data_IF_581442235287
#
_entry.id   IF_581442235287
#
_cell.length_a   1.000
_cell.length_b   1.000
_cell.length_c   1.000
_cell.angle_alpha   90.00
_cell.angle_beta   90.00
_cell.angle_gamma   90.00
#
_symmetry.space_group_name_H-M   'P 1'
#
loop_
_entity.id
_entity.type
_entity.pdbx_description
1 polymer ?
#
# COMPACT_ATOMS: atom_id res chain seq x y z
N UNK A 1 -20.45 14.50 5.37
CA UNK A 1 -19.81 14.22 5.48
C UNK A 1 -18.21 14.85 5.23
N UNK A 2 -17.57 15.32 5.91
CA UNK A 2 -16.45 16.42 5.62
C UNK A 2 -15.19 15.98 6.36
N UNK A 3 -14.51 15.57 5.15
CA UNK A 3 -12.83 14.56 5.38
C UNK A 3 -12.42 15.42 6.01
N UNK A 4 -11.89 15.05 7.81
CA UNK A 4 -11.37 16.33 8.43
C UNK A 4 -9.51 16.06 7.79
N UNK A 5 -9.31 17.56 8.55
CA UNK A 5 -7.55 16.81 8.16
C UNK A 5 -6.45 15.61 9.05
N UNK A 6 -7.09 15.57 9.97
CA UNK A 6 -6.47 13.87 10.78
C UNK A 6 -7.00 13.06 9.36
N UNK A 7 -8.27 12.83 9.13
CA UNK A 7 -8.57 11.90 8.37
C UNK A 7 -7.81 11.54 6.80
N UNK A 8 -7.13 12.52 6.61
CA UNK A 8 -6.68 12.89 5.70
C UNK A 8 -5.11 12.21 5.84
N UNK A 9 -4.64 12.69 7.13
CA UNK A 9 -3.48 12.09 7.58
C UNK A 9 -3.57 10.66 7.45
N UNK A 10 -4.65 10.20 8.09
CA UNK A 10 -4.61 8.49 8.22
C UNK A 10 -4.39 7.51 7.02
N UNK A 11 -4.55 7.96 6.01
CA UNK A 11 -4.98 8.10 4.38
C UNK A 11 -3.76 8.63 3.59
N UNK A 12 -2.83 9.18 4.37
CA UNK A 12 -1.46 8.97 3.57
C UNK A 12 -0.77 8.02 3.17
N UNK A 13 -0.69 6.85 3.95
CA UNK A 13 0.08 5.26 3.21
C UNK A 13 -0.29 4.98 1.93
N UNK A 14 -1.71 4.94 2.04
CA UNK A 14 -3.03 5.17 1.70
C UNK A 14 -2.55 6.12 -0.05
N UNK A 15 -2.55 7.03 -0.11
CA UNK A 15 -2.33 7.96 -1.04
C UNK A 15 -0.68 7.85 -1.82
N UNK A 16 0.06 7.79 -1.29
CA UNK A 16 1.39 7.46 -1.48
C UNK A 16 1.62 6.18 -2.00
N UNK A 17 0.83 5.28 -1.87
CA UNK A 17 1.07 3.80 -2.21
C UNK A 17 0.39 4.12 -3.81
N UNK A 18 -1.29 4.15 -3.77
CA UNK A 18 -1.84 4.68 -5.03
C UNK A 18 -0.90 5.46 -5.74
N UNK A 19 -0.44 6.84 -5.51
CA UNK A 19 0.42 7.70 -6.80
C UNK A 19 1.72 6.83 -6.88
N UNK A 20 2.29 5.99 -6.48
CA UNK A 20 3.72 4.85 -6.82
C UNK A 20 2.75 4.07 -7.66
N UNK A 21 2.22 3.75 -7.63
CA UNK A 21 0.79 2.71 -8.96
C UNK A 21 1.03 3.59 -9.84
N UNK A 22 0.07 4.96 -9.68
CA UNK A 22 0.21 5.32 -11.27
C UNK A 22 1.56 6.08 -11.41
N UNK A 23 2.73 6.48 -11.08
CA UNK A 23 3.91 6.88 -11.43
C UNK A 23 4.63 5.94 -12.40
N UNK A 24 4.53 4.63 -11.41
CA UNK A 24 5.17 3.52 -12.08
C UNK A 24 4.12 2.99 -13.18
N UNK A 25 3.20 3.25 -13.26
CA UNK A 25 2.30 2.78 -15.25
C UNK A 25 2.99 3.83 -15.86
N UNK A 26 2.81 5.15 -15.73
CA UNK A 26 3.30 6.06 -16.66
C UNK A 26 4.77 5.90 -16.96
N UNK A 27 5.31 5.21 -15.81
CA UNK A 27 6.77 5.13 -16.86
C UNK A 27 7.10 4.18 -17.17
N UNK A 28 6.41 3.02 -16.99
CA UNK A 28 6.20 1.75 -18.00
C UNK A 28 5.41 2.64 -19.74
N UNK A 29 4.58 3.66 -19.61
CA UNK A 29 3.87 4.06 -20.53
C UNK A 29 4.91 5.51 -21.31
N UNK A 30 6.07 5.50 -20.88
CA UNK A 30 7.22 6.62 -21.36
C UNK A 30 8.23 5.73 -21.75
N UNK A 31 8.85 5.24 -21.12
CA UNK A 31 10.16 4.68 -21.29
C UNK A 31 10.57 3.02 -20.68
N UNK A 32 10.50 2.21 -21.39
CA UNK A 32 10.60 0.48 -21.11
C UNK A 32 11.93 0.17 -20.78
N UNK A 33 12.33 0.87 -19.31
CA UNK A 33 13.84 0.47 -18.60
C UNK A 33 13.41 0.16 -17.08
N UNK A 34 13.55 -1.52 -17.24
CA UNK A 34 13.53 -2.18 -16.23
C UNK A 34 14.24 -1.60 -14.87
N UNK A 35 15.28 -1.12 -15.31
CA UNK A 35 15.87 -0.51 -13.83
C UNK A 35 15.42 0.94 -13.12
N UNK A 36 14.69 1.72 -13.98
CA UNK A 36 14.15 2.50 -13.52
C UNK A 36 12.76 2.40 -12.53
N UNK A 37 12.30 1.74 -13.51
CA UNK A 37 10.85 1.11 -12.84
C UNK A 37 11.19 0.12 -11.29
N UNK A 38 12.15 -0.65 -11.35
CA UNK A 38 12.39 -1.54 -9.51
C UNK A 38 12.70 0.04 -8.89
N UNK A 39 13.57 0.95 -9.44
CA UNK A 39 14.18 1.84 -8.80
C UNK A 39 12.87 2.62 -8.34
N UNK A 40 11.63 3.14 -8.75
CA UNK A 40 11.10 4.01 -8.79
C UNK A 40 10.06 3.34 -7.68
N UNK A 41 9.81 2.04 -7.70
CA UNK A 41 9.23 1.08 -6.98
C UNK A 41 9.43 0.87 -5.90
N UNK A 42 10.92 0.43 -5.07
CA UNK A 42 11.86 0.33 -4.25
C UNK A 42 11.57 2.02 -3.22
N UNK A 43 11.59 3.20 -4.14
CA UNK A 43 11.52 4.55 -3.50
C UNK A 43 10.50 5.08 -3.05
N UNK A 44 8.97 4.26 -3.83
CA UNK A 44 7.57 4.42 -3.32
C UNK A 44 7.20 3.77 -1.98
N UNK A 45 7.91 2.20 -2.14
CA UNK A 45 7.50 1.72 -1.02
C UNK A 45 8.21 2.01 0.10
N UNK A 46 9.59 3.04 -0.12
CA UNK A 46 10.33 2.90 1.70
C UNK A 46 9.23 4.60 1.46
N UNK A 47 8.99 5.66 0.37
CA UNK A 47 8.14 6.33 1.07
C UNK A 47 7.00 6.52 1.92
N UNK A 48 6.25 5.32 1.76
CA UNK A 48 5.21 4.44 2.59
C UNK A 48 5.19 3.83 3.73
N UNK A 49 6.80 3.33 3.96
CA UNK A 49 7.24 3.21 5.46
C UNK A 49 7.63 4.27 6.14
N UNK A 50 7.75 5.22 5.85
CA UNK A 50 8.45 6.70 6.21
C UNK A 50 6.53 7.47 6.40
N UNK A 51 5.87 7.62 5.64
CA UNK A 51 4.37 8.13 5.77
C UNK A 51 3.93 7.33 6.93
N UNK A 52 3.88 5.69 7.10
CA UNK A 52 3.41 5.21 8.19
C UNK A 52 4.16 5.48 9.62
N UNK A 53 5.43 5.99 9.57
CA UNK A 53 6.09 6.68 10.92
C UNK A 53 4.91 7.70 11.43
N UNK A 54 4.58 8.67 10.49
CA UNK A 54 4.05 10.23 11.00
C UNK A 54 2.37 9.44 10.86
N UNK A 55 1.78 8.25 10.51
CA UNK A 55 0.73 8.02 10.86
C UNK A 55 0.64 7.77 12.55
N UNK A 56 1.41 6.93 12.99
CA UNK A 56 1.51 6.24 13.89
C UNK A 56 1.62 7.22 15.04
N UNK A 57 2.44 8.81 14.70
CA UNK A 57 2.48 9.72 15.72
C UNK A 57 1.18 10.20 16.19
N UNK A 58 -0.02 10.35 15.26
CA UNK A 58 -1.19 11.12 15.02
C UNK A 58 -2.19 10.17 15.55
N UNK A 59 -1.68 8.88 16.38
CA UNK A 59 -2.55 7.98 16.77
C UNK A 59 -3.75 7.02 16.15
N UNK A 60 -4.28 6.46 16.62
CA UNK A 60 -5.73 5.47 16.23
C UNK A 60 -6.98 6.29 15.99
N UNK A 61 -7.34 6.38 14.74
CA UNK A 61 -8.67 6.88 14.17
C UNK A 61 -9.12 6.37 13.25
N UNK A 62 -10.78 6.66 13.07
CA UNK A 62 -11.23 5.91 12.40
C UNK A 62 -11.91 7.05 10.76
N UNK A 63 -11.18 6.15 10.27
CA UNK A 63 -10.91 7.61 9.10
C UNK A 63 -12.65 7.29 7.99
N UNK A 64 -12.86 6.28 8.53
CA UNK A 64 -13.99 6.22 7.65
C UNK A 64 -15.07 5.01 8.35
N UNK A 65 -16.62 4.67 8.09
CA UNK A 65 -17.09 3.64 8.72
C UNK A 65 -16.71 2.16 8.34
N UNK A 66 -15.99 2.21 7.19
CA UNK A 66 -15.61 1.21 6.72
C UNK A 66 -14.03 0.66 7.25
N UNK A 67 -12.90 1.55 7.24
CA UNK A 67 -11.74 1.88 7.38
C UNK A 67 -10.86 2.11 9.29
N UNK A 68 -11.26 1.37 9.63
CA UNK A 68 -10.37 1.76 10.90
C UNK A 68 -8.83 1.43 11.00
N UNK A 69 -7.94 2.57 11.67
CA UNK A 69 -6.70 2.64 11.67
C UNK A 69 -6.43 2.56 13.00
N UNK A 70 -5.93 1.25 13.44
CA UNK A 70 -5.06 0.87 14.67
C UNK A 70 -4.08 0.56 15.13
N UNK A 71 -3.24 0.65 16.13
CA UNK A 71 -2.26 -0.12 15.99
C UNK A 71 -1.85 -1.54 15.04
N UNK A 72 -2.88 -2.80 15.24
CA UNK A 72 -2.84 -3.69 14.44
C UNK A 72 -2.97 -3.51 13.19
N UNK A 73 -3.65 -2.67 12.23
CA UNK A 73 -3.35 -2.12 10.90
C UNK A 73 -2.32 -1.76 9.94
N UNK A 74 -1.62 -0.82 11.13
CA UNK A 74 -0.15 0.02 11.46
C UNK A 74 1.05 -1.38 11.18
N UNK A 75 1.09 -2.55 11.88
CA UNK A 75 1.54 -3.33 12.14
C UNK A 75 1.44 -4.68 11.01
N UNK A 76 0.12 -4.71 10.13
CA UNK A 76 -0.13 -5.65 8.69
C UNK A 76 0.18 -4.49 7.81
N UNK A 77 0.17 -3.39 7.58
CA UNK A 77 0.73 -2.12 6.75
C UNK A 77 2.20 -2.64 6.47
N UNK A 78 2.72 -2.21 7.29
CA UNK A 78 3.94 -2.82 7.79
C UNK A 78 5.08 -3.88 6.98
N UNK A 79 3.98 -4.96 7.22
CA UNK A 79 4.76 -7.07 6.95
C UNK A 79 4.20 -6.26 5.69
N UNK A 80 3.01 -6.16 5.07
CA UNK A 80 2.71 -5.69 3.52
C UNK A 80 3.76 -5.30 2.76
N UNK A 81 4.38 -3.93 3.24
CA UNK A 81 5.11 -3.29 2.79
C UNK A 81 6.53 -3.87 2.43
N UNK A 82 6.95 -4.54 3.71
CA UNK A 82 8.22 -5.25 3.68
C UNK A 82 8.15 -6.16 2.57
N UNK A 83 7.11 -7.28 2.85
CA UNK A 83 7.03 -8.49 1.89
C UNK A 83 7.13 -8.13 0.67
N UNK A 84 6.28 -6.68 -0.07
CA UNK A 84 6.21 -6.19 -1.23
C UNK A 84 7.46 -5.62 -1.63
N UNK A 85 8.39 -5.45 -0.93
CA UNK A 85 10.12 -4.81 -0.96
C UNK A 85 10.79 -5.86 -1.43
N UNK A 86 10.36 -6.83 -0.44
CA UNK A 86 11.72 -8.36 -0.30
C UNK A 86 11.11 -9.10 -1.67
N UNK A 87 9.74 -8.77 -2.14
CA UNK A 87 9.20 -9.62 -3.54
C UNK A 87 9.57 -8.81 -4.73
N UNK A 88 10.21 -7.18 -4.42
CA UNK A 88 10.70 -6.46 -5.83
C UNK A 88 12.11 -6.80 -5.68
N UNK A 89 12.61 -6.71 -4.60
CA UNK A 89 14.11 -7.15 -4.57
C UNK A 89 14.63 -8.42 -5.36
N UNK A 90 14.37 -9.39 -4.85
CA UNK A 90 13.88 -11.02 -5.54
C UNK A 90 13.81 -11.09 -7.04
N UNK A 91 12.58 -10.54 -7.41
CA UNK A 91 12.26 -10.56 -8.36
C UNK A 91 12.80 -9.80 -9.80
N UNK A 92 14.27 -8.66 -9.28
CA UNK A 92 14.92 -8.48 -9.95
C UNK A 92 16.01 -9.10 -10.49
N UNK A 93 16.78 -9.52 -10.27
CA UNK A 93 17.85 -10.90 -10.45
C UNK A 93 16.95 -11.87 -11.30
N UNK A 94 16.10 -11.90 -10.87
CA UNK A 94 14.92 -13.51 -11.45
C UNK A 94 14.62 -12.63 -12.52
N UNK A 95 14.03 -11.26 -12.97
CA UNK A 95 13.42 -11.20 -14.20
C UNK A 95 14.26 -10.58 -15.50
N UNK A 96 15.98 -10.47 -14.64
CA UNK A 96 16.95 -10.39 -15.76
C UNK A 96 17.17 -11.11 -16.50
N UNK A 97 16.94 -12.60 -15.79
CA UNK A 97 16.90 -13.72 -16.90
C UNK A 97 15.53 -13.77 -17.97
N UNK A 98 14.98 -13.20 -17.83
CA UNK A 98 13.29 -13.02 -18.35
C UNK A 98 13.70 -12.54 -19.66
N UNK A 99 13.12 -12.48 -21.14
CA UNK A 99 13.03 -12.15 -22.39
C UNK A 99 11.89 -11.13 -22.47
N UNK A 100 10.67 -11.21 -21.83
CA UNK A 100 9.50 -10.64 -22.00
C UNK A 100 9.53 -9.17 -21.23
N UNK A 101 8.20 -8.93 -21.32
CA UNK A 101 7.75 -7.37 -20.82
C UNK A 101 7.94 -7.31 -18.94
N UNK A 102 8.94 -7.51 -18.72
CA UNK A 102 9.23 -7.11 -17.27
C UNK A 102 8.53 -6.95 -16.12
N UNK A 103 7.76 -5.18 -16.31
CA UNK A 103 7.81 -3.96 -15.87
C UNK A 103 6.56 -4.22 -15.19
N UNK A 104 5.80 -5.30 -15.94
CA UNK A 104 3.94 -5.35 -15.68
C UNK A 104 4.21 -6.19 -14.11
N UNK A 105 5.15 -7.09 -14.33
CA UNK A 105 5.15 -7.47 -12.67
C UNK A 105 5.23 -6.75 -11.32
N UNK A 106 5.96 -5.58 -11.95
CA UNK A 106 5.91 -4.72 -10.41
C UNK A 106 4.59 -3.81 -10.26
N UNK A 107 4.11 -4.13 -11.26
CA UNK A 107 2.57 -3.34 -11.18
C UNK A 107 1.73 -3.78 -10.34
N UNK A 108 1.70 -5.24 -10.89
CA UNK A 108 0.90 -6.26 -10.40
C UNK A 108 1.24 -6.72 -8.82
N UNK A 109 2.75 -6.49 -8.04
CA UNK A 109 2.80 -6.69 -6.80
C UNK A 109 2.06 -5.33 -6.22
N UNK A 110 2.38 -3.81 -6.79
CA UNK A 110 1.57 -3.01 -6.27
C UNK A 110 0.68 -2.92 -5.97
N UNK A 111 0.06 -3.00 -6.94
CA UNK A 111 -1.71 -3.32 -6.57
C UNK A 111 -2.02 -4.53 -5.38
N UNK A 112 -1.14 -5.11 -5.84
CA UNK A 112 -1.68 -6.59 -4.41
C UNK A 112 -1.15 -5.75 -3.14
N UNK A 113 -0.16 -5.08 -3.13
CA UNK A 113 0.29 -4.01 -1.59
C UNK A 113 -0.77 -3.61 -1.50
N UNK A 114 -1.63 -2.50 -2.31
CA UNK A 114 -2.52 -1.55 -2.04
C UNK A 114 -3.91 -2.32 -1.49
N UNK A 115 -4.39 -3.25 -2.70
CA UNK A 115 -5.33 -4.29 -1.36
C UNK A 115 -4.87 -4.77 -0.28
N UNK A 116 -3.60 -5.41 0.22
CA UNK A 116 -3.22 -6.02 1.58
C UNK A 116 -3.46 -4.79 2.71
N UNK A 117 -3.25 -2.97 1.95
CA UNK A 117 -2.82 -2.44 3.19
C UNK A 117 -4.71 -1.81 3.36
N UNK A 118 -6.03 -2.43 2.46
CA UNK A 118 -7.28 -2.21 3.28
C UNK A 118 -7.96 -3.12 3.80
N UNK A 119 -7.42 -3.80 4.33
CA UNK A 119 -8.64 -4.69 5.22
C UNK A 119 -9.58 -3.86 5.40
N UNK A 120 -10.71 -4.38 4.98
CA UNK A 120 -12.03 -3.86 5.24
C UNK A 120 -12.44 -4.25 6.59
N UNK A 121 -12.97 -3.50 7.69
CA UNK A 121 -13.62 -3.91 8.53
C UNK A 121 -14.47 -4.96 8.69
N UNK A 122 -13.67 -6.17 8.77
CA UNK A 122 -15.00 -7.20 8.86
C UNK A 122 -15.95 -6.93 10.11
N UNK A 123 -16.52 -6.47 10.18
CA UNK A 123 -18.05 -6.27 10.50
C UNK A 123 -18.66 -7.66 11.45
N UNK A 124 -18.31 -8.55 11.70
CA UNK A 124 -18.98 -9.74 12.02
C UNK A 124 -20.44 -8.95 12.76
N UNK A 125 -21.69 -8.97 11.73
CA UNK A 125 -22.88 -8.22 12.16
C UNK A 125 -23.21 -9.79 12.93
N UNK A 126 -22.68 -9.47 14.44
CA UNK A 126 -23.52 -10.89 15.70
C UNK A 126 -23.89 -9.85 16.85
N UNK A 127 -25.21 -9.82 16.80
CA UNK A 127 -25.75 -8.97 17.76
C UNK A 127 -27.15 -8.60 17.53
N UNK A 128 -27.93 -9.06 16.70
CA UNK A 128 -29.69 -8.54 16.38
C UNK A 128 -30.25 -9.89 17.23
N UNK A 129 -29.92 -9.82 18.61
CA UNK A 129 -31.11 -10.58 19.35
C UNK A 129 -31.31 -9.65 20.87
N UNK A 130 -32.23 -9.09 21.91
CA UNK A 130 -32.75 -8.62 22.37
C UNK A 130 -33.18 -9.73 23.20
N UNK A 131 -31.72 -10.14 24.17
CA UNK A 131 -32.18 -10.43 25.76
C UNK A 131 -33.08 -9.78 26.78
N UNK A 132 -34.63 -9.75 26.28
CA UNK A 132 -35.53 -9.17 27.56
C UNK A 132 -35.49 -7.62 28.12
#
# INVERSE_FOLDING_TARGET
MTITPQQLIALLPLLIVGLTVVVVMLSIAWRRDHFLNATLSVLGLNAALVSLWFVGQNGAMDVTPLIRVDGYAMLYTGLVLLASLATCTFAYPWLEGYKDNKEEFYLLVLIAALGGILPGRCESSGGAVPRY
#
